data_IF_592483148970
#
_entry.id   IF_592483148970
#
_cell.length_a   1.000
_cell.length_b   1.000
_cell.length_c   1.000
_cell.angle_alpha   90.00
_cell.angle_beta   90.00
_cell.angle_gamma   90.00
#
_symmetry.space_group_name_H-M   'P 1'
#
loop_
_entity.id
_entity.type
_entity.pdbx_description
1 polymer ?
#
# COMPACT_ATOMS: atom_id res chain seq x y z
N UNK A 1 36.16 -9.73 22.34
CA UNK A 1 34.97 -10.13 23.20
C UNK A 1 33.97 -8.98 23.04
N UNK A 2 34.10 -7.74 23.89
CA UNK A 2 33.74 -6.72 24.40
C UNK A 2 32.72 -6.23 23.30
N UNK A 3 33.70 -5.91 22.32
CA UNK A 3 33.39 -4.65 20.56
C UNK A 3 33.04 -6.09 19.78
N UNK A 4 32.96 -7.35 19.94
CA UNK A 4 31.76 -7.95 19.17
C UNK A 4 30.21 -8.23 19.31
N UNK A 5 30.25 -8.16 21.13
CA UNK A 5 29.21 -8.00 21.40
C UNK A 5 28.27 -6.65 21.32
N UNK A 6 29.32 -5.77 21.71
CA UNK A 6 28.63 -4.40 21.35
C UNK A 6 27.94 -4.27 20.17
N UNK A 7 29.00 -4.50 18.74
CA UNK A 7 28.13 -5.20 17.32
C UNK A 7 26.69 -5.89 17.47
N UNK A 8 26.78 -6.63 17.91
CA UNK A 8 26.14 -7.68 18.16
C UNK A 8 24.53 -6.84 18.87
N UNK A 9 24.62 -5.88 19.50
CA UNK A 9 23.60 -5.18 20.42
C UNK A 9 23.15 -4.03 19.51
N UNK A 10 24.26 -3.67 18.62
CA UNK A 10 23.90 -2.81 17.80
C UNK A 10 23.02 -3.05 16.53
N UNK A 11 23.47 -4.12 16.20
CA UNK A 11 22.62 -4.92 15.04
C UNK A 11 21.05 -5.31 15.37
N UNK A 12 21.22 -6.10 16.74
CA UNK A 12 20.00 -6.41 17.27
C UNK A 12 19.14 -5.48 17.31
N UNK A 13 19.18 -3.93 17.98
CA UNK A 13 18.65 -2.90 18.20
C UNK A 13 18.01 -1.81 17.07
N UNK A 14 18.45 -2.07 15.98
CA UNK A 14 18.98 -1.40 14.37
C UNK A 14 17.67 -2.46 14.27
N UNK A 15 17.79 -3.31 13.85
CA UNK A 15 16.74 -4.30 13.20
C UNK A 15 15.53 -4.07 13.84
N UNK A 16 15.19 -4.43 15.13
CA UNK A 16 13.76 -4.30 16.24
C UNK A 16 13.46 -2.64 15.26
N UNK A 17 14.03 -2.00 15.80
CA UNK A 17 13.47 0.13 15.03
C UNK A 17 13.00 -0.53 14.26
N UNK A 18 13.44 -1.15 12.55
CA UNK A 18 13.21 -1.34 11.64
C UNK A 18 12.02 -1.96 11.52
N UNK A 19 11.86 -3.19 12.13
CA UNK A 19 10.80 -3.81 12.01
C UNK A 19 9.15 -2.93 12.19
N UNK A 20 9.99 -2.40 13.49
CA UNK A 20 8.82 -1.74 14.34
C UNK A 20 7.81 -0.16 13.36
N UNK A 21 8.82 0.25 12.66
CA UNK A 21 8.48 0.90 11.37
C UNK A 21 7.77 0.89 10.35
N UNK A 22 8.14 -0.47 9.69
CA UNK A 22 7.70 -1.08 9.09
C UNK A 22 6.44 -1.90 8.88
N UNK A 23 5.98 -2.14 10.22
CA UNK A 23 4.78 -2.67 11.23
C UNK A 23 3.61 -1.38 11.12
N UNK A 24 3.88 -0.06 11.67
CA UNK A 24 3.50 1.16 11.80
C UNK A 24 3.02 1.42 10.11
N UNK A 25 3.98 1.58 9.12
CA UNK A 25 3.30 1.59 8.05
C UNK A 25 2.35 0.69 7.36
N UNK A 26 2.39 -0.60 7.69
CA UNK A 26 1.57 -1.37 7.19
C UNK A 26 0.30 -1.11 8.00
N UNK A 27 -0.02 -1.03 8.91
CA UNK A 27 -0.89 -0.58 9.85
C UNK A 27 -1.82 0.70 9.36
N UNK A 28 -0.80 1.76 8.86
CA UNK A 28 -1.39 2.88 8.26
C UNK A 28 -2.07 2.61 6.85
N UNK A 29 -1.28 2.11 6.06
CA UNK A 29 -1.45 2.08 4.43
C UNK A 29 -2.56 1.32 5.06
N UNK A 30 -3.14 -0.09 5.13
CA UNK A 30 -4.13 -0.79 5.66
C UNK A 30 -5.18 -0.23 6.20
N UNK A 31 -5.41 0.86 6.72
CA UNK A 31 -6.50 1.68 7.65
C UNK A 31 -6.73 2.63 6.01
N UNK A 32 -5.77 3.23 5.42
CA UNK A 32 -6.02 4.05 4.54
C UNK A 32 -7.07 3.30 3.37
N UNK A 33 -6.44 2.30 3.11
CA UNK A 33 -7.39 1.34 2.17
C UNK A 33 -8.40 0.83 2.58
N UNK A 34 -8.93 0.68 3.53
CA UNK A 34 -10.18 0.75 4.29
C UNK A 34 -11.24 1.88 4.19
N UNK A 35 -10.47 2.60 4.23
CA UNK A 35 -11.47 4.21 4.30
C UNK A 35 -11.70 4.62 3.51
N UNK A 36 -10.78 4.44 2.43
CA UNK A 36 -10.78 4.95 0.64
C UNK A 36 -12.01 3.66 0.15
N UNK A 37 -11.65 2.51 0.26
CA UNK A 37 -13.10 1.67 -0.31
C UNK A 37 -14.31 2.17 0.57
N UNK A 38 -14.44 2.42 2.10
CA UNK A 38 -15.82 2.76 2.20
C UNK A 38 -16.28 4.08 1.42
N UNK A 39 -14.98 5.10 1.37
CA UNK A 39 -15.53 6.27 0.46
C UNK A 39 -15.90 6.43 -0.89
N UNK A 40 -15.47 5.06 -1.70
CA UNK A 40 -15.95 4.86 -3.28
C UNK A 40 -17.52 4.42 -2.81
N UNK A 41 -17.75 3.28 -1.53
CA UNK A 41 -19.08 2.53 -1.54
C UNK A 41 -20.13 3.46 -1.38
N UNK A 42 -19.87 5.06 -0.70
CA UNK A 42 -20.70 5.91 -0.37
C UNK A 42 -20.69 6.94 -1.56
N UNK A 43 -19.80 6.97 -2.18
CA UNK A 43 -19.82 7.74 -3.87
C UNK A 43 -20.63 6.89 -4.70
N UNK A 44 -20.94 5.64 -4.61
CA UNK A 44 -21.60 4.63 -5.25
C UNK A 44 -22.64 4.82 -4.97
N UNK A 45 -23.33 4.80 -3.84
CA UNK A 45 -24.27 5.33 -3.19
C UNK A 45 -25.09 6.39 -3.74
N UNK A 46 -24.39 7.52 -3.54
CA UNK A 46 -24.98 9.14 -3.83
C UNK A 46 -25.25 8.96 -5.77
N UNK A 47 -24.39 8.34 -6.50
CA UNK A 47 -24.06 8.41 -7.47
C UNK A 47 -25.39 7.37 -8.18
N UNK A 48 -26.04 6.63 -7.29
CA UNK A 48 -27.99 5.37 -7.52
C UNK A 48 -28.68 6.59 -7.05
N UNK A 49 -28.08 7.45 -6.11
CA UNK A 49 -29.46 8.91 -5.76
C UNK A 49 -29.76 9.79 -6.83
N UNK A 50 -28.38 9.94 -7.15
CA UNK A 50 -28.39 10.70 -8.91
C UNK A 50 -29.26 10.47 -10.01
N UNK A 51 -29.07 8.82 -10.14
CA UNK A 51 -29.30 8.42 -11.40
C UNK A 51 -30.88 8.31 -11.23
N UNK A 52 -31.32 7.90 -9.94
CA UNK A 52 -32.84 8.10 -9.53
C UNK A 52 -33.75 9.74 -9.43
N UNK A 53 -33.13 10.69 -9.63
CA UNK A 53 -33.37 11.86 -9.59
C UNK A 53 -33.62 11.66 -10.61
N UNK A 54 -32.51 11.79 -11.51
CA UNK A 54 -32.74 12.17 -13.29
C UNK A 54 -32.62 13.50 -13.27
N UNK A 55 -32.43 14.20 -14.84
CA UNK A 55 -32.41 15.21 -15.15
C UNK A 55 -31.09 15.74 -15.43
N UNK A 56 -30.49 16.82 -16.25
CA UNK A 56 -29.26 17.63 -16.11
C UNK A 56 -28.65 17.79 -15.06
N UNK A 57 -28.91 18.66 -14.67
CA UNK A 57 -28.19 18.24 -13.14
C UNK A 57 -27.89 17.67 -12.65
N UNK A 58 -28.51 16.33 -12.03
CA UNK A 58 -28.15 15.18 -11.56
C UNK A 58 -26.99 14.78 -12.47
N UNK A 59 -27.19 14.20 -13.66
CA UNK A 59 -26.54 13.97 -14.83
C UNK A 59 -25.44 14.61 -14.78
N UNK A 60 -24.83 15.74 -14.32
CA UNK A 60 -23.48 16.37 -14.52
C UNK A 60 -22.96 16.54 -13.05
N UNK A 61 -23.40 16.29 -11.84
CA UNK A 61 -23.47 15.49 -10.64
C UNK A 61 -22.84 14.22 -10.55
N UNK A 62 -23.64 13.31 -11.25
CA UNK A 62 -22.84 12.14 -11.79
C UNK A 62 -21.62 11.64 -12.04
N UNK A 63 -21.43 12.98 -13.59
CA UNK A 63 -20.03 12.60 -14.34
C UNK A 63 -19.29 12.76 -13.23
N UNK A 64 -19.36 13.96 -12.54
CA UNK A 64 -18.34 14.37 -11.52
C UNK A 64 -17.93 13.35 -10.36
N UNK A 65 -19.08 12.90 -9.70
CA UNK A 65 -18.84 11.36 -8.86
C UNK A 65 -17.91 10.35 -9.61
N UNK A 66 -18.03 9.72 -11.17
CA UNK A 66 -17.94 8.67 -11.68
C UNK A 66 -16.30 9.46 -11.39
N UNK A 67 -16.16 10.41 -12.29
CA UNK A 67 -14.34 10.85 -12.01
C UNK A 67 -13.60 10.85 -10.67
N UNK A 68 -14.27 11.00 -9.81
CA UNK A 68 -14.06 10.88 -8.16
C UNK A 68 -13.68 9.69 -7.68
N UNK A 69 -14.46 8.63 -8.52
CA UNK A 69 -14.38 7.28 -8.19
C UNK A 69 -13.56 6.72 -8.98
N UNK A 70 -12.93 6.59 -9.95
CA UNK A 70 -12.08 6.32 -10.88
C UNK A 70 -10.81 7.02 -10.27
N UNK A 71 -10.32 7.98 -9.41
CA UNK A 71 -9.24 8.49 -9.00
C UNK A 71 -9.25 7.56 -7.74
N UNK A 72 -10.26 7.65 -6.98
CA UNK A 72 -9.87 6.63 -5.57
C UNK A 72 -9.89 5.22 -5.94
N UNK A 73 -10.28 4.54 -6.79
CA UNK A 73 -9.83 3.79 -7.64
C UNK A 73 -8.41 3.46 -7.74
N UNK A 74 -8.03 4.42 -8.40
CA UNK A 74 -6.56 4.65 -8.96
C UNK A 74 -5.15 4.55 -7.68
N UNK A 75 -5.85 5.43 -6.91
CA UNK A 75 -5.06 5.84 -5.44
C UNK A 75 -4.93 4.02 -4.54
N UNK A 76 -6.22 3.31 -4.45
CA UNK A 76 -6.75 2.53 -3.69
C UNK A 76 -5.51 1.27 -4.69
N UNK A 77 -5.33 1.60 -6.06
CA UNK A 77 -4.87 0.16 -6.40
C UNK A 77 -3.04 0.30 -6.42
N UNK A 78 -2.70 1.58 -5.91
CA UNK A 78 -1.45 2.09 -5.56
C UNK A 78 -1.00 1.70 -4.33
N UNK A 79 -2.00 2.08 -3.71
CA UNK A 79 -1.94 1.53 -1.54
C UNK A 79 -1.93 0.45 -1.51
N UNK A 80 -2.91 -0.67 -2.23
CA UNK A 80 -2.68 -2.09 -2.16
C UNK A 80 -1.55 -2.87 -2.98
N UNK A 81 -0.89 -2.00 -4.19
CA UNK A 81 0.40 -2.73 -3.94
C UNK A 81 1.45 -2.55 -3.60
N UNK A 82 1.16 -1.12 -2.96
CA UNK A 82 2.36 -0.53 -1.86
C UNK A 82 2.28 -1.72 -0.47
N UNK A 83 1.24 -1.86 -0.09
CA UNK A 83 1.09 -2.43 1.27
C UNK A 83 1.74 -3.97 0.76
N UNK A 84 1.43 -4.53 -0.47
CA UNK A 84 2.15 -5.79 -0.81
C UNK A 84 3.52 -5.67 -1.12
N UNK A 85 3.92 -4.98 -1.57
CA UNK A 85 5.15 -4.67 -1.01
C UNK A 85 6.17 -4.84 -0.13
N UNK A 86 5.61 -3.75 0.93
CA UNK A 86 6.12 -3.72 2.42
C UNK A 86 5.92 -5.47 2.85
N UNK A 87 4.66 -5.79 2.73
CA UNK A 87 4.41 -7.19 3.07
C UNK A 87 5.63 -8.24 2.19
N UNK A 88 6.12 -7.98 1.56
CA UNK A 88 7.25 -9.21 0.95
C UNK A 88 8.58 -8.81 0.60
N UNK A 89 8.49 -7.92 1.79
CA UNK A 89 10.02 -7.73 2.58
C UNK A 89 10.55 -6.13 1.41
N UNK A 90 10.01 -5.23 0.98
CA UNK A 90 10.46 -4.55 0.54
C UNK A 90 10.81 -4.81 -1.40
N UNK A 91 11.19 -3.89 -2.13
CA UNK A 91 12.15 -4.39 -3.63
C UNK A 91 13.40 -5.53 -3.19
N UNK A 92 12.75 -6.60 -3.55
CA UNK A 92 13.95 -7.97 -3.95
C UNK A 92 15.03 -7.00 -4.37
N UNK A 93 16.15 -6.62 -3.22
CA UNK A 93 17.28 -6.36 -3.90
C UNK A 93 18.18 -7.91 -4.62
N UNK A 94 18.04 -7.99 -5.32
CA UNK A 94 18.99 -9.48 -5.77
C UNK A 94 19.93 -9.37 -5.88
N UNK A 95 20.48 -9.86 -4.45
CA UNK A 95 21.35 -10.65 -3.73
C UNK A 95 21.97 -11.31 -4.63
N UNK A 96 22.60 -11.17 -5.26
CA UNK A 96 23.54 -11.40 -5.90
C UNK A 96 24.93 -12.25 -5.33
N UNK A 97 23.81 -13.45 -4.57
CA UNK A 97 25.15 -14.61 -4.29
C UNK A 97 25.15 -15.36 -5.57
N UNK A 98 26.20 -15.33 -6.55
CA UNK A 98 26.07 -16.12 -7.53
C UNK A 98 26.08 -17.76 -7.35
N UNK A 99 25.73 -18.14 -7.75
CA UNK A 99 25.44 -19.82 -7.51
C UNK A 99 26.98 -20.41 -7.91
N UNK A 100 27.57 -20.89 -7.45
CA UNK A 100 28.80 -21.16 -7.09
C UNK A 100 29.07 -22.39 -8.31
N UNK A 101 27.91 -23.04 -8.56
CA UNK A 101 27.40 -23.84 -9.86
C UNK A 101 27.49 -23.82 -10.98
N UNK A 102 27.44 -22.17 -11.45
CA UNK A 102 27.82 -22.16 -13.12
C UNK A 102 29.43 -21.51 -13.03
N UNK A 103 30.19 -22.22 -12.70
CA UNK A 103 31.87 -22.47 -12.69
C UNK A 103 31.84 -23.88 -13.15
N UNK A 104 31.23 -24.74 -13.98
CA UNK A 104 31.72 -26.17 -14.11
C UNK A 104 31.29 -25.68 -15.85
N UNK A 105 32.58 -25.34 -16.81
CA UNK A 105 32.82 -25.94 -18.14
C UNK A 105 31.85 -27.12 -18.67
#
# INVERSE_FOLDING_TARGET
>A
MLAVALLVVAFSFCSGLLEAVIKHDIFEVSARIKELKQKISAAYEELRILNEEGGEHAQERAQVIMAQIKEMNAELTVLEQSLASMKSGGPKLRSGKGDPRDRRH
#
